data_IF_974038145217
#
_entry.id   IF_974038145217
#
_cell.length_a   1.000
_cell.length_b   1.000
_cell.length_c   1.000
_cell.angle_alpha   90.00
_cell.angle_beta   90.00
_cell.angle_gamma   90.00
#
_symmetry.space_group_name_H-M   'P 1'
#
loop_
_entity.id
_entity.type
_entity.pdbx_description
1 polymer ?
#
# COMPACT_ATOMS: atom_id res chain seq x y z
N UNK A 1 2.52 6.82 16.84
CA UNK A 1 4.36 6.69 16.86
C UNK A 1 4.86 6.14 15.81
N UNK A 2 4.48 5.30 15.18
CA UNK A 2 5.14 4.35 13.97
C UNK A 2 5.16 5.28 12.30
N UNK A 3 3.98 5.87 11.77
CA UNK A 3 3.54 6.50 11.10
C UNK A 3 4.79 8.14 10.91
N UNK A 4 4.69 8.58 12.70
CA UNK A 4 5.94 9.73 12.45
C UNK A 4 7.46 9.66 12.43
N UNK A 5 7.62 8.14 13.10
CA UNK A 5 8.90 7.56 12.87
C UNK A 5 9.85 6.95 11.18
N UNK A 6 8.18 6.93 10.50
CA UNK A 6 9.11 6.29 9.20
C UNK A 6 8.74 7.24 8.16
N UNK A 7 7.70 8.63 8.18
CA UNK A 7 7.20 9.77 7.23
C UNK A 7 7.90 10.80 7.65
N UNK A 8 8.83 10.81 9.15
CA UNK A 8 9.08 11.90 9.49
C UNK A 8 11.01 12.26 8.78
N UNK A 9 10.97 10.99 8.15
CA UNK A 9 12.78 10.99 8.32
C UNK A 9 12.82 10.91 7.01
N UNK A 10 13.39 11.76 5.76
CA UNK A 10 13.18 11.60 4.26
C UNK A 10 14.13 10.80 3.82
N UNK A 11 14.85 9.95 4.06
CA UNK A 11 16.06 9.07 3.54
C UNK A 11 15.53 7.27 4.33
N UNK A 12 14.28 7.19 5.22
CA UNK A 12 13.75 6.09 5.75
C UNK A 12 12.48 5.93 4.31
N UNK A 13 11.88 6.90 3.93
CA UNK A 13 10.92 7.08 3.27
C UNK A 13 11.65 6.70 1.88
N UNK A 14 12.73 7.30 1.44
CA UNK A 14 13.16 6.92 0.14
C UNK A 14 13.80 5.76 0.02
N UNK A 15 14.49 4.98 1.32
CA UNK A 15 14.97 2.97 1.34
C UNK A 15 13.68 2.73 1.19
N UNK A 16 12.57 2.59 1.77
CA UNK A 16 11.23 1.98 1.56
C UNK A 16 10.51 2.00 0.20
N UNK A 17 10.49 3.73 -0.36
CA UNK A 17 10.03 3.34 -1.37
C UNK A 17 10.95 2.78 -2.91
N UNK A 18 12.60 2.79 -2.36
CA UNK A 18 13.40 2.38 -2.81
C UNK A 18 13.20 0.48 -3.15
N UNK A 19 12.68 -0.26 -2.07
CA UNK A 19 12.32 -1.55 -1.90
C UNK A 19 11.09 -2.03 -2.45
N UNK A 20 10.11 -0.79 -2.82
CA UNK A 20 8.84 -0.65 -3.31
C UNK A 20 8.87 -0.69 -4.98
N UNK A 21 10.03 -0.31 -5.85
CA UNK A 21 10.44 -0.05 -7.04
C UNK A 21 9.71 -1.73 -7.74
N UNK A 22 9.18 -1.46 -9.18
CA UNK A 22 9.15 -1.97 -10.27
C UNK A 22 10.32 -2.85 -10.48
N UNK A 23 10.34 -4.23 -11.22
CA UNK A 23 11.99 -4.91 -10.80
C UNK A 23 12.74 -4.72 -11.75
N UNK A 24 12.74 -3.25 -12.72
CA UNK A 24 13.98 -3.21 -13.52
C UNK A 24 14.33 -1.71 -13.70
N UNK A 25 15.54 -1.72 -13.57
CA UNK A 25 16.18 -0.36 -13.71
C UNK A 25 16.34 0.47 -14.88
N UNK A 26 15.78 -0.42 -16.46
CA UNK A 26 15.63 0.02 -17.46
C UNK A 26 14.29 1.02 -17.67
N UNK A 27 12.84 0.32 -16.94
CA UNK A 27 11.80 1.19 -16.97
C UNK A 27 11.85 2.71 -16.43
N UNK A 28 13.23 2.85 -15.14
CA UNK A 28 13.57 4.22 -15.13
C UNK A 28 13.60 5.18 -15.66
N UNK A 29 14.92 4.48 -16.65
CA UNK A 29 15.90 5.22 -17.07
C UNK A 29 15.20 6.05 -18.56
N UNK A 30 13.61 5.44 -19.29
CA UNK A 30 13.13 5.56 -20.55
C UNK A 30 12.25 6.57 -20.22
N UNK A 31 11.51 6.91 -19.29
CA UNK A 31 10.28 7.55 -18.87
C UNK A 31 10.29 8.30 -17.94
N UNK A 32 10.87 9.33 -17.03
CA UNK A 32 10.90 9.77 -15.83
C UNK A 32 10.46 9.32 -14.93
N UNK A 33 10.44 9.77 -13.66
CA UNK A 33 9.60 9.72 -12.33
C UNK A 33 8.31 9.59 -12.82
N UNK A 34 7.03 8.72 -13.38
CA UNK A 34 6.29 8.68 -12.89
C UNK A 34 5.04 8.64 -11.80
N UNK A 35 4.29 9.32 -11.16
CA UNK A 35 3.77 8.58 -9.99
C UNK A 35 2.85 7.74 -10.50
N UNK A 36 2.21 7.34 -11.53
CA UNK A 36 1.56 6.15 -12.40
C UNK A 36 2.07 4.89 -12.75
N UNK A 37 3.81 4.42 -12.59
CA UNK A 37 4.34 3.56 -11.95
C UNK A 37 4.56 2.84 -10.87
N UNK A 38 3.20 3.43 -9.74
CA UNK A 38 4.16 3.37 -8.31
C UNK A 38 2.75 1.85 -8.15
N UNK A 39 3.29 0.12 -7.91
CA UNK A 39 2.49 -0.59 -7.27
C UNK A 39 2.10 -0.34 -5.99
N UNK A 40 0.54 0.04 -6.13
CA UNK A 40 0.19 0.43 -4.28
C UNK A 40 0.43 -1.03 -3.65
N UNK A 41 0.11 -1.90 -4.09
CA UNK A 41 0.14 -3.40 -3.06
C UNK A 41 1.89 -3.36 -2.22
N UNK A 42 2.59 -2.79 -3.11
CA UNK A 42 4.03 -3.06 -2.84
C UNK A 42 4.35 -1.99 -1.96
N UNK A 43 4.07 -0.58 -1.97
CA UNK A 43 4.19 0.27 -1.13
C UNK A 43 3.53 0.05 0.21
N UNK A 44 2.15 -0.19 0.06
CA UNK A 44 1.37 -0.83 1.38
C UNK A 44 2.34 -1.51 2.08
N UNK A 45 2.96 -3.08 1.39
CA UNK A 45 3.64 -3.58 2.15
C UNK A 45 4.96 -3.12 2.95
N UNK A 46 5.68 -1.93 2.03
CA UNK A 46 6.64 -1.43 2.31
C UNK A 46 6.49 -0.62 3.67
N UNK A 47 5.55 0.13 3.69
CA UNK A 47 4.83 1.38 4.88
C UNK A 47 4.03 0.64 6.02
N UNK A 48 3.22 -0.56 5.79
CA UNK A 48 2.60 -0.91 6.57
C UNK A 48 3.55 -1.24 7.97
N UNK A 49 2.75 -1.56 9.15
CA UNK A 49 3.82 -2.34 10.64
C UNK A 49 3.54 -4.21 10.12
N UNK A 50 4.60 -4.23 10.71
CA UNK A 50 4.48 -6.10 10.85
C UNK A 50 3.38 -6.20 11.85
N UNK A 51 2.91 -5.40 12.59
CA UNK A 51 1.58 -5.64 13.43
C UNK A 51 0.25 -5.76 12.74
N UNK A 52 0.24 -5.19 11.29
CA UNK A 52 -0.98 -5.19 10.50
C UNK A 52 -1.23 -6.84 10.26
N UNK A 53 -2.06 -7.36 9.97
CA UNK A 53 -2.26 -8.81 9.64
C UNK A 53 -2.92 -8.49 8.22
N UNK A 54 -2.42 -10.01 7.74
CA UNK A 54 -3.00 -9.96 5.92
C UNK A 54 -3.87 -9.83 5.48
N UNK A 55 -5.06 -10.44 6.54
CA UNK A 55 -6.24 -10.79 6.44
C UNK A 55 -7.38 -9.82 7.31
N UNK A 56 -8.84 -9.93 7.26
CA UNK A 56 -9.63 -8.85 8.07
C UNK A 56 -9.72 -10.14 9.33
N UNK A 57 -9.94 -11.34 9.02
CA UNK A 57 -10.21 -12.13 10.23
C UNK A 57 -9.37 -12.17 11.68
N UNK A 58 -7.82 -11.46 11.21
CA UNK A 58 -6.98 -11.63 12.20
C UNK A 58 -6.93 -10.50 12.96
N UNK A 59 -8.12 -9.58 12.66
CA UNK A 59 -7.94 -7.82 13.15
C UNK A 59 -8.43 -8.12 14.61
N UNK A 60 -7.80 -7.56 15.91
CA UNK A 60 -8.56 -7.35 16.93
C UNK A 60 -9.69 -6.64 17.05
N UNK A 61 -9.65 -5.22 16.33
CA UNK A 61 -10.61 -4.13 15.77
C UNK A 61 -11.63 -4.65 14.82
N UNK A 62 -12.86 -4.96 14.65
CA UNK A 62 -13.41 -5.31 13.11
C UNK A 62 -13.21 -4.22 12.20
N UNK A 63 -13.20 -4.37 10.99
CA UNK A 63 -12.66 -2.77 9.85
C UNK A 63 -14.07 -3.49 8.50
N UNK A 64 -14.87 -2.42 8.59
CA UNK A 64 -15.11 -2.40 7.06
C UNK A 64 -14.34 -1.46 6.41
N UNK A 65 -13.98 -1.87 5.00
CA UNK A 65 -14.04 -0.76 3.96
C UNK A 65 -14.61 -0.13 2.86
N UNK A 66 -15.26 0.70 2.69
CA UNK A 66 -15.81 0.85 1.19
C UNK A 66 -15.48 1.17 0.42
N UNK A 67 -16.28 0.81 -0.99
CA UNK A 67 -15.49 1.50 -1.92
C UNK A 67 -16.76 1.28 -3.04
N UNK A 68 -16.71 2.11 -4.25
CA UNK A 68 -18.19 2.03 -5.30
C UNK A 68 -17.24 0.91 -6.67
N UNK A 69 -18.58 0.32 -6.44
CA UNK A 69 -18.64 -0.91 -7.56
C UNK A 69 -18.89 0.05 -8.63
N UNK A 70 -18.02 0.83 -9.60
CA UNK A 70 -18.38 1.10 -11.16
C UNK A 70 -19.28 -0.22 -11.96
N UNK A 71 -19.05 -0.95 -11.73
CA UNK A 71 -19.92 -1.58 -12.61
C UNK A 71 -21.43 -1.55 -12.10
N UNK A 72 -21.47 -2.32 -10.83
CA UNK A 72 -22.66 -2.37 -10.64
C UNK A 72 -23.27 -1.71 -9.88
N UNK A 73 -22.76 -0.27 -10.01
CA UNK A 73 -23.22 0.96 -9.61
C UNK A 73 -23.63 1.20 -8.28
N UNK A 74 -22.99 0.58 -7.30
CA UNK A 74 -23.39 0.24 -5.88
C UNK A 74 -22.34 0.46 -5.09
N UNK A 75 -22.81 0.69 -3.50
CA UNK A 75 -21.73 0.44 -2.53
C UNK A 75 -20.71 -0.73 -2.24
N UNK A 76 -20.04 -1.29 -2.59
CA UNK A 76 -18.76 -2.18 -1.55
C UNK A 76 -18.48 -2.36 -0.56
N UNK A 77 -19.07 -3.08 0.55
CA UNK A 77 -18.53 -3.16 1.53
C UNK A 77 -17.71 -4.49 1.69
N UNK A 78 -16.09 -4.10 2.13
CA UNK A 78 -15.17 -5.32 2.38
C UNK A 78 -14.99 -5.37 4.04
N UNK A 79 -15.45 -7.11 4.88
CA UNK A 79 -15.14 -7.10 5.78
C UNK A 79 -14.47 -8.26 5.83
N UNK A 80 -14.13 -9.28 4.83
CA UNK A 80 -13.90 -10.55 4.73
C UNK A 80 -12.46 -10.25 3.75
N UNK A 81 -11.87 -11.47 3.34
CA UNK A 81 -10.44 -11.36 2.61
C UNK A 81 -9.19 -11.28 3.26
N UNK A 82 -8.65 -10.97 1.80
CA UNK A 82 -7.49 -10.30 2.25
C UNK A 82 -7.02 -8.75 2.16
N UNK A 83 -6.48 -8.17 3.48
CA UNK A 83 -6.35 -6.89 4.01
C UNK A 83 -5.51 -5.85 2.77
N UNK A 84 -4.53 -6.53 2.39
CA UNK A 84 -3.59 -5.85 1.45
C UNK A 84 -2.53 -6.71 0.73
#
# INVERSE_FOLDING_TARGET
DYARSILGRRAQVASRMWRARPGTIAEAMQGGIRVSQFNVERILKAFLPEAIPETFAELQIPLKVTATDYFGHKLAVFEDGDLH
#
